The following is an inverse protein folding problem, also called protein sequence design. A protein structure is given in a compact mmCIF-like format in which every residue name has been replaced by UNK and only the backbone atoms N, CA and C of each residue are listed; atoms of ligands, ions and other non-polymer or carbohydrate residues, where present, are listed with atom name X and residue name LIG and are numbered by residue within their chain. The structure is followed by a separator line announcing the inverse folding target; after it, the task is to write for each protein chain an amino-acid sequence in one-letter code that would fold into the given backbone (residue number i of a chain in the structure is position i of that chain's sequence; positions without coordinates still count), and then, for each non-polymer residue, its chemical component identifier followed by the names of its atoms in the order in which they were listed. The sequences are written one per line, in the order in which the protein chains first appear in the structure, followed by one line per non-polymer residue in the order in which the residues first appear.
data_IF_446943759141
#
_entry.id   IF_446943759141
#
_cell.length_a   1.000
_cell.length_b   1.000
_cell.length_c   1.000
_cell.angle_alpha   90.00
_cell.angle_beta   90.00
_cell.angle_gamma   90.00
#
_symmetry.space_group_name_H-M   'P 1'
#
loop_
_entity.id
_entity.type
_entity.pdbx_description
1 polymer ?
#
# COMPACT_ATOMS: atom_id res chain seq x y z
N UNK A 1 -0.16 22.52 28.90
CA UNK A 1 -0.53 22.65 27.56
C UNK A 1 0.10 21.50 26.86
N UNK A 2 -0.54 19.99 26.94
CA UNK A 2 -0.10 19.15 25.85
C UNK A 2 -0.30 19.43 24.44
N UNK A 3 1.05 19.09 23.68
CA UNK A 3 1.17 18.60 22.17
C UNK A 3 1.95 16.93 22.35
N UNK A 4 1.10 16.19 21.79
CA UNK A 4 1.28 14.89 21.58
C UNK A 4 1.53 14.90 19.99
N UNK A 5 2.76 14.28 19.76
CA UNK A 5 2.86 13.67 18.42
C UNK A 5 3.23 12.38 18.10
N UNK A 6 2.47 11.65 17.80
CA UNK A 6 2.86 10.08 18.27
C UNK A 6 3.43 9.43 17.12
N UNK A 7 4.67 8.94 16.98
CA UNK A 7 4.73 7.31 16.21
C UNK A 7 4.03 6.61 14.85
N UNK A 8 5.02 6.52 13.83
CA UNK A 8 4.44 6.05 13.29
C UNK A 8 5.51 4.63 13.09
N UNK A 9 5.16 3.47 12.99
CA UNK A 9 5.62 2.07 12.28
C UNK A 9 5.77 1.68 10.76
N UNK A 10 6.81 0.76 10.20
CA UNK A 10 6.67 0.37 9.29
C UNK A 10 6.07 -1.09 8.70
N UNK A 11 5.73 -1.29 9.28
CA UNK A 11 5.20 -3.19 8.99
C UNK A 11 3.40 -2.82 8.84
N UNK A 12 2.91 -2.04 8.92
CA UNK A 12 1.44 -1.36 9.22
C UNK A 12 1.32 -0.85 7.54
N UNK A 13 -0.03 -0.88 7.42
CA UNK A 13 -0.18 -0.19 6.16
C UNK A 13 -0.45 1.33 6.39
N UNK A 14 -0.76 1.89 5.10
CA UNK A 14 -0.36 3.54 5.12
C UNK A 14 -1.53 3.68 6.16
N UNK A 15 -1.49 5.02 7.01
CA UNK A 15 -2.53 5.67 8.05
C UNK A 15 -3.96 5.67 6.96
N UNK A 16 -4.53 4.80 7.84
CA UNK A 16 -6.36 5.18 7.60
C UNK A 16 -6.67 3.65 6.28
N UNK A 17 -5.55 2.75 6.04
CA UNK A 17 -5.48 1.62 5.30
C UNK A 17 -5.35 0.64 6.58
N UNK A 18 -6.18 -0.42 6.07
CA UNK A 18 -6.59 -2.08 6.57
C UNK A 18 -5.60 -3.20 5.99
N UNK A 19 -4.61 -3.84 7.03
CA UNK A 19 -4.43 -4.67 6.23
C UNK A 19 -5.29 -6.22 5.68
N UNK A 20 -5.17 -6.07 4.57
CA UNK A 20 -6.48 -7.23 4.40
C UNK A 20 -5.67 -8.01 3.33
N UNK A 21 -5.39 -9.30 3.44
CA UNK A 21 -4.27 -10.54 3.32
C UNK A 21 -2.64 -9.65 3.10
N UNK A 22 -1.96 -9.95 1.87
CA UNK A 22 -0.74 -8.95 1.69
C UNK A 22 -0.52 -7.51 1.56
N UNK A 23 -2.09 -7.17 1.25
CA UNK A 23 -2.56 -5.91 0.94
C UNK A 23 -3.04 -4.64 1.93
N UNK A 24 -2.99 -3.22 1.34
CA UNK A 24 -3.25 -2.34 2.35
C UNK A 24 -4.29 -1.85 1.74
N UNK A 25 -5.76 -2.01 2.30
CA UNK A 25 -7.13 -1.47 1.52
C UNK A 25 -7.51 -0.10 2.45
N UNK A 26 -7.75 0.68 1.85
CA UNK A 26 -8.92 1.79 2.58
C UNK A 26 -10.12 1.79 1.93
N UNK A 27 -11.21 1.31 3.07
CA UNK A 27 -12.39 1.41 2.36
C UNK A 27 -13.12 2.88 2.94
N UNK A 28 -13.95 3.63 1.95
CA UNK A 28 -13.83 4.98 1.81
C UNK A 28 -15.81 4.87 2.29
N UNK A 29 -16.30 4.88 3.58
CA UNK A 29 -17.61 4.96 4.22
C UNK A 29 -18.04 5.89 4.46
N UNK A 30 -17.36 7.10 4.99
CA UNK A 30 -17.69 8.39 5.26
C UNK A 30 -19.04 8.58 5.01
N UNK A 31 -20.25 8.68 6.00
CA UNK A 31 -21.68 8.67 5.33
C UNK A 31 -22.23 9.44 3.99
N UNK A 32 -21.19 10.40 3.45
CA UNK A 32 -21.89 11.15 2.73
C UNK A 32 -21.07 11.09 1.24
N UNK A 33 -20.18 10.61 1.44
CA UNK A 33 -18.99 10.38 0.43
C UNK A 33 -19.41 8.55 -0.79
N UNK A 34 -20.46 9.13 -1.15
CA UNK A 34 -20.46 7.71 -2.62
C UNK A 34 -20.56 8.51 -4.06
N UNK A 35 -19.82 7.75 -4.57
CA UNK A 35 -19.22 8.24 -5.97
C UNK A 35 -19.74 7.55 -7.03
N UNK A 36 -19.70 8.29 -8.28
CA UNK A 36 -19.70 7.34 -9.43
C UNK A 36 -18.12 6.04 -9.68
N UNK A 37 -18.08 5.58 -10.62
CA UNK A 37 -17.00 4.39 -10.74
C UNK A 37 -15.94 5.52 -10.93
N UNK A 38 -16.07 6.37 -11.78
CA UNK A 38 -15.17 6.99 -12.48
C UNK A 38 -14.29 8.20 -11.47
N UNK A 39 -15.29 8.77 -10.83
CA UNK A 39 -14.68 9.88 -9.41
C UNK A 39 -14.48 9.26 -8.63
N UNK A 40 -14.47 7.84 -7.88
CA UNK A 40 -14.16 6.82 -7.07
C UNK A 40 -12.41 6.66 -7.45
N UNK A 41 -12.51 5.66 -8.79
CA UNK A 41 -11.17 5.91 -9.10
C UNK A 41 -9.99 7.31 -9.28
N UNK A 42 -10.54 8.02 -9.52
CA UNK A 42 -9.84 9.26 -9.67
C UNK A 42 -9.85 9.97 -8.28
N UNK A 43 -10.53 10.08 -7.59
CA UNK A 43 -10.04 9.76 -5.83
C UNK A 43 -9.20 8.93 -5.52
N UNK A 44 -9.11 7.72 -5.76
CA UNK A 44 -8.07 6.61 -4.97
C UNK A 44 -6.65 6.86 -6.21
N UNK A 45 -6.50 7.72 -7.03
CA UNK A 45 -5.80 7.94 -7.78
C UNK A 45 -5.08 9.28 -7.06
N UNK A 46 -5.85 10.31 -6.95
CA UNK A 46 -5.24 11.04 -5.88
C UNK A 46 -4.47 10.91 -4.46
N UNK A 47 -4.81 9.73 -4.39
CA UNK A 47 -4.25 8.96 -2.99
C UNK A 47 -3.10 8.57 -3.22
N UNK A 48 -2.16 8.39 -4.55
CA UNK A 48 -1.46 7.29 -4.85
C UNK A 48 -2.06 5.96 -4.29
N UNK A 49 -3.18 5.87 -4.99
CA UNK A 49 -3.83 4.13 -4.73
C UNK A 49 -4.83 3.75 -6.10
N UNK A 50 -5.36 3.17 -6.27
CA UNK A 50 -6.59 2.95 -7.23
C UNK A 50 -7.54 2.26 -6.56
N UNK A 51 -8.49 1.67 -7.63
CA UNK A 51 -9.75 1.01 -7.13
C UNK A 51 -9.11 -0.48 -6.78
N UNK A 52 -9.92 -1.12 -5.75
CA UNK A 52 -9.22 -2.41 -5.54
C UNK A 52 -9.35 -3.71 -6.29
N UNK A 53 -8.10 -3.55 -6.95
CA UNK A 53 -8.49 -5.65 -7.94
C UNK A 53 -9.08 -6.81 -6.63
N UNK A 54 -9.23 -7.90 -7.63
CA UNK A 54 -10.23 -9.16 -6.69
C UNK A 54 -8.81 -10.00 -7.24
N UNK A 55 -7.66 -10.09 -6.46
CA UNK A 55 -6.42 -11.02 -6.20
C UNK A 55 -7.35 -12.35 -4.93
N UNK A 56 -7.57 -12.31 -3.95
CA UNK A 56 -8.48 -13.27 -3.00
C UNK A 56 -9.72 -12.89 -3.14
N UNK A 57 -10.55 -13.51 -3.79
CA UNK A 57 -12.20 -12.93 -3.54
C UNK A 57 -12.67 -13.36 -2.08
N UNK A 58 -11.88 -14.74 -1.84
CA UNK A 58 -12.66 -15.16 -0.25
C UNK A 58 -11.93 -14.07 0.64
N UNK A 59 -11.07 -14.01 0.47
CA UNK A 59 -10.00 -13.09 1.91
C UNK A 59 -10.92 -11.80 1.98
N UNK A 60 -10.82 -11.01 0.83
CA UNK A 60 -11.79 -9.74 0.70
C UNK A 60 -13.20 -9.78 1.24
N UNK A 61 -13.81 -11.07 0.39
CA UNK A 61 -15.25 -11.06 1.05
C UNK A 61 -15.71 -11.19 2.46
N UNK A 62 -14.58 -12.36 3.29
CA UNK A 62 -14.73 -12.32 4.65
C UNK A 62 -14.21 -10.64 5.19
N UNK A 63 -13.44 -10.38 4.84
CA UNK A 63 -13.00 -9.00 5.78
C UNK A 63 -14.62 -8.00 5.43
N UNK A 64 -14.94 -7.34 4.14
CA UNK A 64 -16.57 -7.23 4.22
C UNK A 64 -17.13 -7.26 4.84
N UNK A 65 -17.30 -8.20 4.87
CA UNK A 65 -18.93 -8.96 5.38
C UNK A 65 -18.65 -8.47 6.98
N UNK A 66 -17.70 -9.07 7.70
CA UNK A 66 -17.54 -9.21 8.99
C UNK A 66 -17.13 -7.35 9.75
N UNK A 67 -16.79 -6.50 8.62
CA UNK A 67 -16.39 -4.89 8.86
C UNK A 67 -17.28 -3.90 8.79
N UNK A 68 -17.75 -4.32 7.30
CA UNK A 68 -19.06 -3.27 6.86
C UNK A 68 -20.29 -3.98 6.40
N UNK A 69 -20.74 -4.51 7.24
CA UNK A 69 -22.48 -5.35 6.75
C UNK A 69 -22.83 -4.07 6.27
N UNK A 70 -23.83 -4.28 5.26
CA UNK A 70 -24.73 -3.10 4.59
C UNK A 70 -24.54 -2.61 3.46
N UNK A 71 -22.88 -2.61 3.18
CA UNK A 71 -22.31 -0.82 2.80
C UNK A 71 -22.10 -1.65 1.47
N UNK A 72 -22.46 -0.95 0.26
CA UNK A 72 -21.89 -1.25 -1.16
C UNK A 72 -20.10 -0.86 -1.72
N UNK A 73 -19.85 -1.52 -2.36
CA UNK A 73 -18.41 -0.87 -2.13
C UNK A 73 -18.11 -0.57 -4.55
N UNK A 74 -17.38 -0.35 -4.75
CA UNK A 74 -16.78 0.43 -6.38
C UNK A 74 -15.56 -0.72 -5.96
N UNK A 75 -15.38 -1.87 -6.67
CA UNK A 75 -14.25 -2.37 -6.77
C UNK A 75 -13.55 -2.01 -8.68
N UNK A 76 -12.26 -2.53 -8.91
CA UNK A 76 -11.61 -1.85 -10.10
C UNK A 76 -11.52 -2.42 -11.26
N UNK A 77 -12.81 -3.27 -11.35
CA UNK A 77 -12.99 -3.53 -12.52
C UNK A 77 -14.13 -3.03 -13.65
N UNK A 78 -13.66 -2.90 -15.04
CA UNK A 78 -14.96 -2.13 -15.78
C UNK A 78 -14.66 -3.12 -16.94
N UNK A 79 -15.83 -2.96 -17.64
CA UNK A 79 -15.88 -3.45 -19.74
C UNK A 79 -16.23 -2.25 -20.43
N UNK A 80 -14.70 -2.58 -20.94
CA UNK A 80 -14.76 -2.20 -22.17
C UNK A 80 -15.39 -2.12 -23.11
N UNK A 81 -16.19 -0.67 -23.43
CA UNK A 81 -17.05 -1.03 -24.51
C UNK A 81 -17.35 -1.26 -25.89
N UNK A 82 -15.56 -1.07 -25.84
CA UNK A 82 -15.64 -0.96 -27.75
C UNK A 82 -14.91 -2.60 -27.61
N UNK A 83 -14.23 -3.44 -26.81
CA UNK A 83 -14.21 -4.29 -27.33
C UNK A 83 -14.44 -6.04 -25.97
N UNK A 84 -15.76 -5.29 -25.58
CA UNK A 84 -16.28 -6.25 -24.67
C UNK A 84 -15.65 -7.20 -23.37
N UNK A 85 -14.58 -6.83 -23.50
CA UNK A 85 -13.75 -7.48 -22.41
C UNK A 85 -13.52 -6.56 -20.69
N UNK A 86 -13.57 -7.26 -20.10
CA UNK A 86 -13.53 -7.12 -18.85
C UNK A 86 -11.64 -6.81 -17.84
N UNK A 87 -11.59 -5.45 -17.69
CA UNK A 87 -10.16 -5.03 -17.01
C UNK A 87 -10.09 -4.76 -15.78
N UNK A 88 -8.94 -4.72 -15.21
CA UNK A 88 -8.30 -4.23 -14.25
C UNK A 88 -8.30 -2.76 -13.93
N UNK A 89 -8.36 -1.90 -13.17
CA UNK A 89 -7.87 -0.25 -13.23
C UNK A 89 -6.38 -0.62 -13.31
N UNK A 90 -5.61 -1.49 -13.07
CA UNK A 90 -3.99 -1.60 -13.60
C UNK A 90 -3.79 -1.77 -15.34
N UNK A 91 -4.55 -1.80 -15.37
CA UNK A 91 -4.60 -2.34 -17.38
C UNK A 91 -4.41 -4.24 -17.16
N UNK A 92 -4.35 -4.94 -16.06
CA UNK A 92 -4.33 -6.10 -16.15
C UNK A 92 -5.41 -6.68 -16.81
N UNK A 93 -5.39 -7.77 -17.16
CA UNK A 93 -7.03 -9.00 -17.89
C UNK A 93 -6.86 -9.46 -16.65
N UNK A 94 -8.65 -9.94 -16.74
CA UNK A 94 -8.95 -10.48 -15.28
C UNK A 94 -8.65 -12.01 -15.71
N UNK A 95 -7.84 -12.58 -14.70
CA UNK A 95 -8.11 -14.21 -15.17
C UNK A 95 -9.53 -14.87 -15.66
N UNK A 96 -9.41 -16.23 -16.22
CA UNK A 96 -10.73 -16.68 -16.37
C UNK A 96 -11.25 -17.65 -15.28
N UNK A 97 -10.70 -18.08 -13.74
CA UNK A 97 -11.37 -18.34 -13.16
C UNK A 97 -12.05 -16.93 -12.22
N UNK A 98 -11.12 -15.99 -12.14
CA UNK A 98 -12.18 -14.51 -11.48
C UNK A 98 -13.00 -13.94 -12.64
N UNK A 99 -13.02 -14.34 -13.54
CA UNK A 99 -13.86 -13.94 -14.41
C UNK A 99 -15.18 -14.72 -14.46
N UNK A 100 -14.94 -16.36 -14.07
CA UNK A 100 -16.43 -16.79 -14.18
C UNK A 100 -17.18 -16.65 -12.74
N UNK A 101 -16.81 -16.55 -11.89
CA UNK A 101 -17.63 -15.77 -10.59
C UNK A 101 -17.98 -13.90 -10.78
N UNK A 102 -17.38 -13.04 -11.56
CA UNK A 102 -17.36 -12.26 -12.24
C UNK A 102 -18.82 -12.15 -12.96
N UNK A 103 -19.00 -13.00 -14.27
CA UNK A 103 -19.69 -13.26 -15.01
C UNK A 103 -21.15 -13.97 -14.98
N UNK A 104 -21.39 -14.94 -14.09
CA UNK A 104 -22.50 -15.80 -13.83
C UNK A 104 -23.43 -15.09 -13.55
N UNK A 105 -23.48 -13.34 -13.75
CA UNK A 105 -24.69 -12.41 -13.21
C UNK A 105 -24.91 -11.05 -14.78
N UNK A 106 -24.71 -11.31 -16.43
CA UNK A 106 -24.66 -10.48 -17.02
C UNK A 106 -26.18 -9.93 -17.45
N UNK A 107 -26.64 -9.22 -16.36
CA UNK A 107 -27.64 -8.44 -16.57
C UNK A 107 -27.98 -6.99 -17.46
N UNK A 108 -27.94 -7.22 -18.47
CA UNK A 108 -28.37 -6.49 -19.66
C UNK A 108 -27.13 -4.97 -19.58
N UNK A 109 -27.69 -4.37 -20.64
CA UNK A 109 -27.27 -3.22 -21.24
C UNK A 109 -26.44 -2.16 -20.17
N UNK A 110 -25.89 -1.79 -20.45
CA UNK A 110 -25.18 -0.35 -19.12
C UNK A 110 -24.64 -0.72 -17.97
N UNK A 111 -24.38 -2.04 -17.45
CA UNK A 111 -23.76 -2.62 -16.53
C UNK A 111 -21.94 -2.75 -16.17
N UNK A 112 -21.21 -2.04 -16.67
CA UNK A 112 -19.89 -1.74 -17.06
C UNK A 112 -19.02 -2.03 -16.00
N UNK A 113 -19.55 -1.29 -14.70
CA UNK A 113 -18.13 -1.33 -13.63
C UNK A 113 -18.86 -2.72 -12.15
N UNK A 114 -17.63 -2.99 -11.69
CA UNK A 114 -17.76 -4.17 -10.86
C UNK A 114 -18.30 -3.64 -9.50
N UNK A 115 -18.79 -4.20 -8.51
CA UNK A 115 -19.26 -3.78 -7.41
C UNK A 115 -19.49 -4.91 -6.48
N UNK A 116 -18.83 -4.78 -5.14
CA UNK A 116 -19.47 -5.80 -4.02
C UNK A 116 -20.83 -4.95 -3.87
N UNK A 117 -22.28 -5.85 -3.55
CA UNK A 117 -23.21 -5.73 -3.53
C UNK A 117 -23.70 -6.57 -2.17
N UNK A 118 -24.08 -5.28 -1.11
CA UNK A 118 -23.96 -5.94 0.28
C UNK A 118 -25.08 -7.18 0.53
N UNK A 119 -26.48 -7.02 0.07
CA UNK A 119 -27.28 -7.50 -0.31
C UNK A 119 -27.67 -8.98 -0.89
N UNK A 120 -26.23 -9.33 -1.63
CA UNK A 120 -26.02 -10.73 -2.27
C UNK A 120 -24.90 -11.02 -1.83
N UNK A 121 -24.18 -10.69 -1.07
CA UNK A 121 -22.67 -11.14 -0.27
C UNK A 121 -22.03 -11.81 -1.49
N UNK A 122 -21.60 -10.87 -2.73
CA UNK A 122 -21.45 -10.91 -3.83
C UNK A 122 -20.52 -9.95 -4.51
N UNK A 123 -19.67 -9.99 -5.76
CA UNK A 123 -19.48 -9.12 -6.66
C UNK A 123 -20.54 -9.23 -7.48
N UNK A 124 -20.76 -8.18 -8.31
CA UNK A 124 -21.67 -7.69 -9.05
C UNK A 124 -21.62 -6.53 -9.97
N UNK A 125 -22.25 -6.93 -11.39
CA UNK A 125 -22.09 -5.79 -12.54
C UNK A 125 -22.89 -4.78 -12.22
N UNK A 126 -22.82 -3.30 -12.18
CA UNK A 126 -23.34 -2.17 -11.95
C UNK A 126 -23.39 -0.86 -12.69
N UNK A 127 -24.44 -0.35 -12.60
CA UNK A 127 -23.81 0.88 -13.67
C UNK A 127 -23.15 1.59 -13.39
N UNK A 128 -22.23 1.91 -13.98
CA UNK A 128 -21.21 2.76 -13.40
C UNK A 128 -21.19 4.61 -12.98
N UNK A 129 -22.52 4.62 -13.31
CA UNK A 129 -23.01 6.38 -13.16
C UNK A 129 -23.72 6.29 -11.88
N UNK A 130 -23.94 5.00 -10.99
CA UNK A 130 -24.30 5.51 -9.68
C UNK A 130 -23.32 5.25 -8.76
N UNK A 131 -23.76 5.88 -7.85
CA UNK A 131 -23.53 6.63 -6.78
C UNK A 131 -22.70 5.43 -5.52
N UNK A 132 -22.24 4.85 -5.11
CA UNK A 132 -21.13 3.81 -4.15
C UNK A 132 -20.20 4.67 -2.99
N UNK A 133 -20.19 4.03 -2.30
CA UNK A 133 -18.83 3.93 -1.73
C UNK A 133 -17.71 2.99 -2.35
N UNK A 134 -16.71 3.43 -1.82
CA UNK A 134 -15.49 2.47 -2.81
C UNK A 134 -14.57 2.21 -1.87
N UNK A 135 -13.55 0.69 -2.38
CA UNK A 135 -12.34 0.79 -1.62
C UNK A 135 -10.96 0.71 -2.70
N UNK A 136 -10.28 1.50 -2.14
CA UNK A 136 -8.99 1.96 -2.93
C UNK A 136 -8.00 0.80 -2.23
N UNK A 137 -6.95 0.65 -3.01
CA UNK A 137 -5.60 -0.65 -2.83
C UNK A 137 -4.58 0.47 -2.77
N UNK A 138 -3.73 0.40 -1.61
CA UNK A 138 -2.51 1.16 -1.69
C UNK A 138 -1.87 0.54 -2.78
N UNK A 139 -1.15 1.36 -4.04
CA UNK A 139 -0.16 1.19 -5.12
C UNK A 139 1.06 0.85 -3.77
N UNK A 140 1.66 0.04 -3.83
CA UNK A 140 2.67 -0.65 -3.20
C UNK A 140 4.27 -0.19 -5.02
N UNK A 141 4.49 1.02 -4.83
CA UNK A 141 5.19 1.24 -5.78
C UNK A 141 6.77 0.87 -5.55
N UNK A 142 6.43 -0.69 -6.17
CA UNK A 142 7.87 -0.61 -6.80
C UNK A 142 9.08 0.48 -6.99
N UNK A 143 9.60 1.01 -5.90
CA UNK A 143 9.96 2.50 -6.03
C UNK A 143 11.23 2.45 -6.04
N UNK A 144 11.65 1.58 -7.13
CA UNK A 144 13.22 1.26 -7.86
C UNK A 144 13.04 1.97 -8.98
N UNK A 145 14.65 2.41 -9.42
CA UNK A 145 14.45 3.10 -10.60
C UNK A 145 14.66 2.05 -11.80
N UNK A 146 14.04 2.14 -12.90
CA UNK A 146 13.27 1.31 -14.18
C UNK A 146 15.07 0.68 -14.89
N UNK A 147 15.93 1.69 -14.55
CA UNK A 147 17.30 1.66 -15.63
C UNK A 147 18.18 1.81 -14.39
N UNK A 148 19.49 0.96 -14.74
CA UNK A 148 20.34 0.99 -13.49
C UNK A 148 21.38 2.52 -13.70
N UNK A 149 21.37 2.79 -14.94
CA UNK A 149 21.88 4.23 -14.72
C UNK A 149 20.98 5.19 -14.48
N UNK A 150 19.90 5.27 -13.84
CA UNK A 150 19.21 6.43 -13.69
C UNK A 150 20.42 7.29 -12.58
N UNK A 151 21.27 6.78 -12.16
CA UNK A 151 21.67 7.97 -11.52
C UNK A 151 22.74 9.01 -12.24
N UNK A 152 23.32 8.93 -13.37
CA UNK A 152 23.47 9.86 -14.28
C UNK A 152 22.48 10.51 -14.51
N UNK A 153 21.46 10.50 -14.84
CA UNK A 153 20.52 11.04 -15.53
C UNK A 153 19.19 12.33 -13.90
N UNK A 154 20.05 12.35 -13.23
CA UNK A 154 19.20 13.05 -11.80
C UNK A 154 18.98 14.34 -12.91
N UNK A 155 20.38 15.27 -13.26
CA UNK A 155 19.89 16.40 -13.83
C UNK A 155 18.87 16.63 -14.99
N UNK A 156 18.39 15.63 -15.02
CA UNK A 156 17.41 15.78 -16.28
C UNK A 156 15.83 15.80 -15.63
N UNK A 157 16.11 15.11 -14.48
CA UNK A 157 14.41 14.97 -13.62
C UNK A 157 13.82 16.17 -13.79
N UNK A 158 12.46 16.15 -13.78
CA UNK A 158 11.11 17.44 -13.82
C UNK A 158 11.70 18.06 -15.44
N UNK A 159 12.54 18.10 -16.70
CA UNK A 159 13.00 18.49 -17.40
C UNK A 159 12.55 17.65 -18.26
N UNK A 160 13.00 16.12 -18.25
CA UNK A 160 12.84 14.86 -19.08
C UNK A 160 11.59 13.99 -18.55
N UNK A 161 10.33 14.02 -19.13
CA UNK A 161 9.66 13.19 -19.08
C UNK A 161 9.64 11.61 -18.61
N UNK A 162 10.58 11.47 -19.82
CA UNK A 162 11.04 10.03 -19.79
C UNK A 162 12.09 9.39 -18.28
N UNK A 163 12.40 10.52 -18.27
CA UNK A 163 13.48 10.31 -16.84
C UNK A 163 12.88 10.16 -15.74
N UNK A 164 11.69 11.24 -15.69
CA UNK A 164 10.88 11.61 -14.48
C UNK A 164 10.34 10.11 -14.29
N UNK A 165 9.83 9.47 -15.26
CA UNK A 165 9.02 8.25 -15.04
C UNK A 165 9.45 6.79 -15.12
N UNK A 166 11.01 7.35 -15.70
CA UNK A 166 11.93 6.17 -15.55
C UNK A 166 12.54 5.76 -14.12
N UNK A 167 13.03 7.20 -13.81
CA UNK A 167 14.07 6.99 -12.56
C UNK A 167 13.01 8.02 -11.30
N UNK A 168 12.27 7.17 -10.51
CA UNK A 168 11.46 8.09 -9.88
C UNK A 168 12.51 7.56 -8.27
N UNK A 169 13.15 6.77 -8.14
CA UNK A 169 13.70 6.71 -7.47
C UNK A 169 14.93 7.90 -7.11
N UNK A 170 15.68 7.81 -8.22
CA UNK A 170 16.94 8.42 -8.33
C UNK A 170 16.56 10.18 -8.76
N UNK A 171 15.04 10.64 -8.82
CA UNK A 171 14.43 11.81 -9.27
C UNK A 171 14.22 12.40 -7.79
N UNK A 172 14.04 11.42 -6.85
CA UNK A 172 13.70 12.16 -5.88
C UNK A 172 11.66 12.41 -5.94
N UNK A 173 11.07 11.70 -6.85
CA UNK A 173 9.73 11.58 -6.61
C UNK A 173 9.59 10.48 -5.89
N UNK A 174 9.88 9.54 -5.00
CA UNK A 174 9.87 8.55 -4.16
C UNK A 174 10.66 9.80 -2.80
N UNK A 175 9.08 9.42 -2.58
CA UNK A 175 9.42 9.52 -0.61
C UNK A 175 10.28 8.13 -0.64
N UNK A 176 11.61 8.15 -0.01
CA UNK A 176 12.74 7.28 -0.22
C UNK A 176 11.94 6.32 1.03
N UNK A 177 11.95 4.80 0.55
CA UNK A 177 11.90 3.89 2.12
C UNK A 177 12.93 3.78 2.83
N UNK A 178 12.94 4.20 3.78
CA UNK A 178 13.49 4.78 5.05
C UNK A 178 14.54 3.22 5.23
N UNK A 179 15.58 2.99 5.44
CA UNK A 179 16.33 1.83 5.66
C UNK A 179 15.84 1.84 7.22
N UNK A 180 15.20 0.15 7.17
CA UNK A 180 14.47 0.37 8.75
C UNK A 180 16.12 -0.95 9.32
N UNK A 181 16.26 -0.82 10.38
CA UNK A 181 17.21 -1.55 11.22
C UNK A 181 16.15 -1.67 12.54
N UNK A 182 15.47 -2.94 12.62
CA UNK A 182 15.06 -3.34 13.59
C UNK A 182 15.88 -3.83 14.77
N UNK A 183 15.48 -3.32 15.81
CA UNK A 183 16.54 -3.11 17.13
C UNK A 183 15.83 -4.93 18.16
N UNK A 184 16.74 -5.61 18.41
CA UNK A 184 15.79 -6.66 19.77
C UNK A 184 15.02 -6.04 20.90
N UNK A 185 13.84 -6.49 21.42
CA UNK A 185 13.37 -6.15 22.35
C UNK A 185 14.05 -6.07 23.74
N UNK A 186 15.30 -6.39 23.77
CA UNK A 186 15.80 -6.02 24.86
C UNK A 186 17.25 -4.93 24.70
N UNK A 187 16.89 -4.25 23.79
CA UNK A 187 18.12 -3.34 23.29
C UNK A 187 17.83 -1.89 24.10
N UNK A 188 17.97 -1.59 24.73
CA UNK A 188 18.67 0.14 25.79
C UNK A 188 19.02 0.97 24.48
N UNK A 189 18.14 1.97 24.32
CA UNK A 189 18.23 2.94 23.69
C UNK A 189 18.26 4.33 24.99
N UNK A 190 18.89 5.79 24.17
CA UNK A 190 20.04 5.36 23.92
C UNK A 190 20.93 5.13 24.59
N UNK A 191 22.40 4.74 24.20
CA UNK A 191 23.56 3.38 24.49
C UNK A 191 24.45 4.12 24.32
N UNK A 192 25.53 4.27 25.14
CA UNK A 192 26.93 5.03 25.01
C UNK A 192 27.60 4.33 24.70
N UNK A 193 28.47 3.64 23.38
CA UNK A 193 29.68 3.08 22.96
C UNK A 193 30.80 3.66 22.06
N UNK A 194 31.96 3.67 22.62
CA UNK A 194 33.10 3.97 22.14
C UNK A 194 32.85 6.10 22.79
N UNK A 195 32.23 6.16 23.60
CA UNK A 195 32.40 7.15 24.47
C UNK A 195 31.20 7.96 23.32
N UNK A 196 30.19 7.54 22.34
CA UNK A 196 29.23 8.02 21.49
C UNK A 196 28.03 7.65 21.76
N UNK A 197 27.27 8.75 22.17
CA UNK A 197 25.29 8.18 22.40
C UNK A 197 24.71 7.90 21.04
N UNK A 198 24.43 6.49 20.80
CA UNK A 198 23.85 5.34 20.09
C UNK A 198 22.24 5.36 20.42
N UNK A 199 21.57 6.21 19.56
CA UNK A 199 19.94 5.85 19.69
C UNK A 199 19.25 5.22 18.83
N UNK A 200 20.40 4.51 17.91
CA UNK A 200 19.74 3.07 16.54
C UNK A 200 21.01 2.31 16.86
N UNK A 201 20.85 1.33 16.50
CA UNK A 201 21.38 0.15 15.93
C UNK A 201 22.56 0.23 15.17
N UNK A 202 23.82 0.44 15.70
CA UNK A 202 25.24 1.04 15.16
C UNK A 202 26.34 -0.44 14.85
N UNK A 203 26.69 -0.39 13.92
CA UNK A 203 27.75 -0.78 13.07
C UNK A 203 29.03 -1.17 14.26
N UNK A 204 28.97 -2.83 14.35
CA UNK A 204 30.14 -3.37 15.19
C UNK A 204 31.14 -4.23 14.40
N UNK A 205 32.40 -3.95 13.76
CA UNK A 205 32.81 -4.62 13.00
C UNK A 205 32.67 -4.87 11.31
N UNK A 206 32.67 -6.11 10.56
CA UNK A 206 32.20 -6.43 9.57
C UNK A 206 31.24 -6.50 8.98
N UNK A 207 30.28 -5.21 9.28
CA UNK A 207 28.86 -5.16 8.88
C UNK A 207 27.69 -5.57 9.65
N UNK A 208 27.69 -5.97 10.69
CA UNK A 208 26.96 -6.03 11.67
C UNK A 208 26.24 -4.96 12.67
N UNK A 209 25.14 -4.56 12.05
CA UNK A 209 24.26 -3.86 13.01
C UNK A 209 23.52 -4.27 14.12
N UNK A 210 24.42 -3.64 15.46
CA UNK A 210 23.82 -4.31 16.76
C UNK A 210 23.52 -3.45 17.69
N UNK A 211 23.08 -3.92 19.06
CA UNK A 211 22.14 -2.78 19.58
C UNK A 211 22.61 -3.42 20.97
N UNK A 212 23.27 -2.79 22.26
CA UNK A 212 22.93 -3.18 23.32
C UNK A 212 21.81 -3.64 24.40
N UNK A 213 22.22 -3.97 25.56
CA UNK A 213 21.27 -4.16 26.35
C UNK A 213 21.53 -3.20 28.07
N UNK A 214 22.36 -2.52 27.23
CA UNK A 214 23.09 -1.75 29.01
C UNK A 214 23.40 -0.30 28.14
N UNK A 215 22.63 0.95 28.94
CA UNK A 215 22.95 1.80 28.75
C UNK A 215 24.48 2.17 28.57
N UNK A 216 25.66 1.72 28.99
CA UNK A 216 26.50 2.35 29.03
C UNK A 216 27.87 1.31 29.05
N UNK A 217 27.64 0.52 27.83
CA UNK A 217 28.78 -0.89 27.61
C UNK A 217 30.06 -0.33 27.47
N UNK A 218 30.38 0.87 27.77
CA UNK A 218 31.93 0.96 27.81
C UNK A 218 32.28 0.75 29.45
N UNK A 219 31.58 0.73 30.53
CA UNK A 219 32.06 0.51 31.65
C UNK A 219 30.86 -0.32 32.10
N UNK A 220 30.24 -1.43 31.68
CA UNK A 220 29.49 -2.05 32.07
C UNK A 220 29.57 -3.39 30.75
N UNK A 221 29.77 -5.09 31.48
CA UNK A 221 29.67 -5.90 30.94
C UNK A 221 27.85 -6.02 30.05
N UNK A 222 28.38 -5.75 28.77
CA UNK A 222 27.04 -5.76 28.10
C UNK A 222 26.54 -6.74 27.04
N UNK A 223 25.61 -7.34 26.95
CA UNK A 223 25.16 -8.69 25.89
C UNK A 223 25.03 -8.03 24.69
N UNK A 224 24.88 -7.97 23.59
CA UNK A 224 24.44 -7.45 22.17
C UNK A 224 23.84 -8.23 21.38
N UNK A 225 23.13 -8.08 21.17
CA UNK A 225 22.10 -8.19 20.06
C UNK A 225 22.01 -7.64 18.40
N UNK A 226 21.96 -8.81 17.53
CA UNK A 226 21.90 -8.66 16.26
C UNK A 226 20.49 -7.77 15.87
N UNK A 227 20.49 -6.61 15.17
CA UNK A 227 19.80 -5.92 14.48
C UNK A 227 18.84 -6.53 12.91
N UNK A 228 18.05 -6.70 12.77
CA UNK A 228 16.85 -7.70 11.86
C UNK A 228 16.70 -5.97 10.80
N UNK A 229 16.54 -6.57 9.70
CA UNK A 229 15.61 -5.59 8.20
C UNK A 229 16.97 -5.36 7.62
N UNK A 230 16.73 -4.15 6.99
CA UNK A 230 17.70 -3.38 5.91
C UNK A 230 18.15 -2.47 6.87
N UNK A 231 19.71 -2.58 7.20
CA UNK A 231 20.48 -1.84 8.03
C UNK A 231 21.73 -1.35 6.91
#
# INVERSE_FOLDING_TARGET
KKFHKQSETKDECPKDYHKVGTRCLQFITDGNYKETFGDAQFKCQARNARLVTILLPEVLTIFIRTNYPGVNFWVGATKDENKGAWRWTNGEEIKSNTYYEILKYNLGIGHNCLAWISSKNSFSVHRCGEKLQYICEAVVQDCKDKDSLCYKWKRNCNTDKWVTKTCPKSCGKCASAKSYCTPHPDCVFPFILNKRRHSKCTKKGKGLFLCSTTKNPDFQSANWHKCTGVC
#
